data_IF_385964069716
#
_entry.id   IF_385964069716
#
_cell.length_a   1.000
_cell.length_b   1.000
_cell.length_c   1.000
_cell.angle_alpha   90.00
_cell.angle_beta   90.00
_cell.angle_gamma   90.00
#
_symmetry.space_group_name_H-M   'P 1'
#
loop_
_entity.id
_entity.type
_entity.pdbx_description
1 polymer ?
#
# COMPACT_ATOMS: atom_id res chain seq x y z
N UNK A 1 -10.58 7.40 -1.63
CA UNK A 1 -9.92 6.29 -0.73
C UNK A 1 -9.37 7.37 0.48
N UNK A 2 -9.35 6.78 2.07
CA UNK A 2 -8.83 7.46 2.89
C UNK A 2 -7.92 6.98 3.46
N UNK A 3 -6.82 8.05 4.27
CA UNK A 3 -5.16 6.95 4.85
C UNK A 3 -5.88 5.84 5.94
N UNK A 4 -6.78 6.10 6.45
CA UNK A 4 -7.24 4.90 7.55
C UNK A 4 -8.19 3.34 6.98
N UNK A 5 -8.62 3.58 5.97
CA UNK A 5 -9.11 3.36 4.97
C UNK A 5 -7.77 2.22 4.32
N UNK A 6 -7.01 3.17 3.75
CA UNK A 6 -5.78 1.96 3.01
C UNK A 6 -5.09 1.18 3.93
N UNK A 7 -4.48 2.29 5.50
CA UNK A 7 -4.12 1.04 6.12
C UNK A 7 -5.05 -0.31 6.59
N UNK A 8 -6.32 -0.14 6.74
CA UNK A 8 -7.01 -1.22 7.20
C UNK A 8 -6.89 -2.22 5.94
N UNK A 9 -7.02 -1.96 4.57
CA UNK A 9 -7.00 -2.85 3.36
C UNK A 9 -5.64 -3.54 3.74
N UNK A 10 -4.48 -2.73 3.93
CA UNK A 10 -3.13 -3.25 4.00
C UNK A 10 -2.53 -4.26 5.17
N UNK A 11 -3.45 -4.03 6.09
CA UNK A 11 -3.36 -4.95 7.12
C UNK A 11 -4.60 -6.29 6.82
N UNK A 12 -5.48 -6.26 5.95
CA UNK A 12 -6.29 -7.39 5.61
C UNK A 12 -5.75 -8.10 5.05
N UNK A 13 -4.82 -7.36 3.95
CA UNK A 13 -4.22 -8.21 2.98
C UNK A 13 -2.92 -8.84 3.55
N UNK A 14 -2.05 -8.42 4.50
CA UNK A 14 -1.13 -8.68 4.90
C UNK A 14 -0.97 -9.50 6.70
N UNK A 15 -1.63 -8.89 7.52
CA UNK A 15 -1.67 -9.21 8.68
C UNK A 15 -0.75 -8.29 9.25
N UNK A 16 -1.89 -8.09 10.91
CA UNK A 16 -1.86 -7.14 12.07
C UNK A 16 -0.60 -6.91 12.45
N UNK A 17 0.41 -8.05 12.49
CA UNK A 17 1.91 -7.95 12.79
C UNK A 17 2.87 -7.65 11.47
N UNK A 18 2.51 -7.69 10.57
CA UNK A 18 3.33 -7.82 9.03
C UNK A 18 3.24 -6.34 8.60
N UNK A 19 2.26 -5.83 8.67
CA UNK A 19 1.87 -4.93 7.12
C UNK A 19 2.33 -3.76 7.35
N UNK A 20 2.65 -2.77 9.06
CA UNK A 20 3.42 -1.21 8.76
C UNK A 20 4.92 -1.75 8.47
N UNK A 21 5.77 -2.61 8.54
CA UNK A 21 7.07 -3.14 8.11
C UNK A 21 6.86 -3.42 6.88
N UNK A 22 5.85 -4.21 6.51
CA UNK A 22 5.97 -3.98 4.39
C UNK A 22 5.82 -2.65 4.55
N UNK A 23 5.05 -1.56 4.27
CA UNK A 23 4.78 -0.51 4.17
C UNK A 23 6.08 0.39 4.18
N UNK A 24 6.91 -0.20 5.30
CA UNK A 24 8.30 1.10 5.57
C UNK A 24 9.38 0.66 4.62
N UNK A 25 9.18 -0.59 4.21
CA UNK A 25 10.49 -1.35 3.99
C UNK A 25 10.66 -2.05 2.41
N UNK A 26 9.31 -2.27 2.03
CA UNK A 26 8.88 -2.58 0.59
C UNK A 26 9.17 -1.78 -0.19
N UNK A 27 10.46 -1.17 -1.47
CA UNK A 27 10.28 -0.47 -2.45
C UNK A 27 9.23 -1.04 -3.36
N UNK A 28 8.66 0.11 -4.28
CA UNK A 28 7.38 -0.48 -5.39
C UNK A 28 8.02 0.51 -6.48
N UNK A 29 7.75 -0.11 -7.58
CA UNK A 29 8.71 0.42 -8.78
C UNK A 29 7.20 1.62 -9.52
N UNK A 30 6.12 0.73 -9.22
CA UNK A 30 4.72 1.92 -9.54
C UNK A 30 4.64 3.16 -8.87
N UNK A 31 5.37 3.69 -7.62
CA UNK A 31 5.22 4.51 -7.31
C UNK A 31 6.96 5.38 -7.11
N UNK A 32 7.71 5.39 -8.42
CA UNK A 32 9.06 6.13 -8.49
C UNK A 32 9.98 5.24 -7.60
N UNK A 33 10.02 4.00 -7.13
CA UNK A 33 10.67 3.60 -6.35
C UNK A 33 11.12 3.64 -4.94
N UNK A 34 9.73 4.00 -4.34
CA UNK A 34 9.25 4.62 -2.95
C UNK A 34 8.39 3.41 -2.39
N UNK A 35 8.74 3.65 -1.09
CA UNK A 35 7.47 2.50 0.14
C UNK A 35 6.49 2.67 -0.38
N UNK A 36 5.14 2.34 -0.04
CA UNK A 36 4.05 2.70 0.11
C UNK A 36 3.98 4.02 1.52
N UNK A 37 4.33 3.90 2.64
CA UNK A 37 4.93 4.83 3.47
C UNK A 37 5.45 6.50 2.95
N UNK A 38 6.42 5.85 1.89
CA UNK A 38 7.30 7.21 1.40
C UNK A 38 5.59 8.08 0.92
N UNK A 39 5.10 6.66 -0.33
CA UNK A 39 4.84 7.76 -1.21
C UNK A 39 3.10 8.38 -0.22
N UNK A 40 3.00 8.09 0.60
CA UNK A 40 1.42 8.80 1.51
C UNK A 40 2.52 10.14 1.94
N UNK A 41 3.20 9.89 2.15
CA UNK A 41 4.36 10.73 2.50
C UNK A 41 4.44 11.86 2.18
N UNK A 42 4.77 11.79 0.76
CA UNK A 42 5.22 12.28 -0.45
C UNK A 42 3.78 13.28 -0.65
N UNK A 43 2.35 12.50 -0.05
CA UNK A 43 1.21 13.64 -0.84
C UNK A 43 0.57 12.54 -2.05
N UNK A 44 0.89 11.19 -1.78
CA UNK A 44 0.42 10.52 -3.15
C UNK A 44 -0.75 9.93 -2.72
N UNK A 45 -1.91 9.98 -3.65
CA UNK A 45 -3.63 9.92 -3.09
C UNK A 45 -3.50 8.50 -2.68
N UNK A 46 -3.96 8.11 -1.36
CA UNK A 46 -3.87 6.52 -0.68
C UNK A 46 -4.64 6.04 -1.93
N UNK A 47 -5.92 6.08 -3.00
CA UNK A 47 -5.97 5.47 -3.86
C UNK A 47 -5.26 5.05 -5.13
N UNK A 48 -4.15 5.74 -4.97
CA UNK A 48 -3.28 5.74 -6.29
C UNK A 48 -1.89 5.16 -5.48
N UNK A 49 -1.87 4.94 -4.20
CA UNK A 49 -1.22 4.16 -3.76
C UNK A 49 -1.28 2.54 -3.53
N UNK A 50 -2.63 2.57 -3.18
CA UNK A 50 -3.44 1.09 -2.98
C UNK A 50 -3.54 0.55 -4.23
N UNK A 51 -3.39 0.92 -5.43
CA UNK A 51 -3.36 0.58 -6.93
C UNK A 51 -2.00 -0.05 -7.01
N UNK A 52 -0.74 0.65 -6.72
CA UNK A 52 0.40 0.25 -6.82
C UNK A 52 0.95 -1.24 -6.00
N UNK A 53 0.12 -1.18 -4.41
CA UNK A 53 -0.01 -2.64 -3.93
C UNK A 53 -0.13 -3.58 -4.45
N UNK A 54 -1.85 -3.22 -4.76
CA UNK A 54 -2.64 -4.24 -5.32
C UNK A 54 -2.10 -5.07 -6.32
N UNK A 55 -1.23 -4.29 -7.09
CA UNK A 55 -0.51 -4.68 -8.71
C UNK A 55 0.66 -5.73 -7.83
N UNK A 56 1.50 -4.78 -6.96
CA UNK A 56 2.93 -5.35 -6.55
C UNK A 56 2.50 -6.70 -6.06
N UNK A 57 1.51 -6.91 -4.50
CA UNK A 57 1.24 -8.21 -3.93
C UNK A 57 0.44 -8.95 -5.05
N UNK A 58 -0.04 -8.30 -6.39
CA UNK A 58 -0.90 -9.68 -7.28
C UNK A 58 -2.42 -9.99 -6.11
N UNK A 59 -3.20 -9.27 -5.92
CA UNK A 59 -4.45 -9.53 -4.91
C UNK A 59 -5.26 -9.75 -5.83
N UNK A 60 -6.25 -10.64 -5.53
CA UNK A 60 -7.46 -10.71 -6.79
C UNK A 60 -8.37 -9.47 -6.78
N UNK A 61 -9.33 -9.66 -8.23
CA UNK A 61 -9.94 -7.92 -8.22
C UNK A 61 -10.90 -7.77 -7.50
N UNK A 62 -11.24 -8.57 -6.75
CA UNK A 62 -12.25 -8.03 -5.52
C UNK A 62 -11.43 -7.29 -4.44
N UNK A 63 -10.51 -6.96 -4.22
CA UNK A 63 -9.34 -6.61 -3.20
C UNK A 63 -8.75 -5.22 -4.06
N UNK A 64 -9.45 -4.73 -4.99
CA UNK A 64 -9.33 -3.37 -5.55
C UNK A 64 -10.09 -2.16 -4.78
#
# INVERSE_FOLDING_TARGET
>A
MRHTEFWQRLEAALGTGYYRSWASQVVIADLDRRTAQEALDAGVPPKQVWAAVWRQLELPDRDR
#
